data_IF_521281852870
#
_entry.id   IF_521281852870
#
_cell.length_a   1.000
_cell.length_b   1.000
_cell.length_c   1.000
_cell.angle_alpha   90.00
_cell.angle_beta   90.00
_cell.angle_gamma   90.00
#
_symmetry.space_group_name_H-M   'P 1'
#
loop_
_entity.id
_entity.type
_entity.pdbx_description
1 polymer ?
#
# COMPACT_ATOMS: atom_id res chain seq x y z
N UNK A 1 17.38 13.26 37.58
CA UNK A 1 15.99 14.07 36.91
C UNK A 1 16.29 13.83 35.53
N UNK A 2 17.46 14.87 35.05
CA UNK A 2 18.42 14.99 33.97
C UNK A 2 18.54 13.21 32.88
N UNK A 3 18.52 12.26 33.52
CA UNK A 3 18.52 10.75 32.80
C UNK A 3 17.15 10.86 32.52
N UNK A 4 16.41 10.90 33.35
CA UNK A 4 15.26 10.45 33.22
C UNK A 4 14.40 11.25 31.44
N UNK A 5 15.04 12.57 31.88
CA UNK A 5 14.61 13.16 30.77
C UNK A 5 15.28 12.96 29.17
N UNK A 6 16.18 12.70 29.29
CA UNK A 6 17.46 11.86 28.46
C UNK A 6 16.32 10.77 27.54
N UNK A 7 16.15 9.44 28.63
CA UNK A 7 15.41 8.54 28.62
C UNK A 7 13.86 8.71 27.67
N UNK A 8 13.62 10.05 28.30
CA UNK A 8 12.18 10.11 27.43
C UNK A 8 12.55 10.58 26.24
N UNK A 9 12.97 11.61 25.69
CA UNK A 9 13.60 12.39 24.45
C UNK A 9 13.86 11.22 23.65
N UNK A 10 14.59 10.46 23.83
CA UNK A 10 15.06 8.82 22.91
C UNK A 10 14.33 8.03 22.72
N UNK A 11 12.99 7.96 23.66
CA UNK A 11 11.92 6.87 23.32
C UNK A 11 10.77 7.72 22.25
N UNK A 12 10.74 9.19 22.37
CA UNK A 12 9.90 10.06 21.55
C UNK A 12 10.60 9.76 19.94
N UNK A 13 11.69 9.92 20.01
CA UNK A 13 12.71 9.64 19.00
C UNK A 13 12.04 8.26 18.39
N UNK A 14 12.66 7.31 19.06
CA UNK A 14 12.42 6.23 18.28
C UNK A 14 10.85 5.71 17.99
N UNK A 15 9.59 6.36 18.79
CA UNK A 15 8.46 6.05 18.24
C UNK A 15 8.41 6.89 16.83
N UNK A 16 8.77 8.17 16.33
CA UNK A 16 8.62 9.03 15.44
C UNK A 16 9.22 8.34 13.91
N UNK A 17 10.73 7.82 14.67
CA UNK A 17 11.00 6.68 13.34
C UNK A 17 9.96 5.72 13.00
N UNK A 18 9.47 4.90 13.95
CA UNK A 18 8.62 3.46 13.84
C UNK A 18 7.69 4.07 12.73
N UNK A 19 6.63 5.29 13.61
CA UNK A 19 5.91 5.49 13.02
C UNK A 19 6.01 6.19 11.29
N UNK A 20 6.69 6.66 11.29
CA UNK A 20 7.70 7.06 9.77
C UNK A 20 7.89 5.94 8.89
N UNK A 21 8.76 5.13 9.55
CA UNK A 21 9.03 3.71 8.43
C UNK A 21 7.67 2.76 8.51
N UNK A 22 6.59 2.99 8.76
CA UNK A 22 5.16 2.38 8.91
C UNK A 22 4.60 2.90 7.79
N UNK A 23 4.77 4.35 8.05
CA UNK A 23 4.09 5.00 6.81
C UNK A 23 4.79 4.91 5.71
N UNK A 24 6.15 4.73 5.44
CA UNK A 24 7.17 4.89 4.32
C UNK A 24 6.64 3.26 3.44
N UNK A 25 6.43 1.88 4.53
CA UNK A 25 5.96 0.90 4.21
C UNK A 25 4.32 0.82 3.79
N UNK A 26 3.56 1.44 4.45
CA UNK A 26 2.20 1.68 3.89
C UNK A 26 2.37 2.26 1.84
N UNK A 27 2.79 3.54 2.41
CA UNK A 27 3.04 3.96 0.64
C UNK A 27 3.67 2.77 -0.22
N UNK A 28 4.62 2.33 -0.09
CA UNK A 28 5.11 1.65 -0.84
C UNK A 28 4.69 0.43 -1.40
N UNK A 29 3.44 -0.29 -0.27
CA UNK A 29 2.53 -1.15 -0.77
C UNK A 29 1.65 -0.47 -1.41
N UNK A 30 1.30 0.31 -1.29
CA UNK A 30 0.18 0.92 -2.49
C UNK A 30 0.30 1.24 -3.45
N UNK A 31 1.99 1.85 -3.89
CA UNK A 31 2.23 2.14 -4.93
C UNK A 31 2.99 0.99 -5.91
N UNK A 32 3.07 -0.15 -5.27
CA UNK A 32 3.24 -1.71 -5.61
C UNK A 32 1.80 -2.32 -6.42
N UNK A 33 1.10 -1.88 -4.83
CA UNK A 33 -0.05 -2.86 -6.08
C UNK A 33 -0.93 -2.17 -6.57
N UNK A 34 -0.51 -0.47 -6.82
CA UNK A 34 -1.09 0.23 -8.57
C UNK A 34 -0.17 0.11 -9.28
N UNK A 35 1.01 -0.27 -9.28
CA UNK A 35 1.66 -0.59 -10.50
C UNK A 35 1.24 -1.58 -11.06
N UNK A 36 1.35 -2.80 -9.60
CA UNK A 36 0.66 -4.29 -10.45
C UNK A 36 -0.46 -4.37 -11.17
N UNK A 37 -1.40 -3.32 -10.75
CA UNK A 37 -3.02 -3.52 -11.18
C UNK A 37 -3.05 -2.63 -13.00
N UNK A 38 -2.31 -1.51 -12.83
CA UNK A 38 -2.01 -0.80 -14.13
C UNK A 38 -1.48 -1.72 -15.27
N UNK A 39 -0.20 -2.16 -15.01
CA UNK A 39 0.49 -3.25 -16.08
C UNK A 39 -0.27 -4.03 -16.58
N UNK A 40 -0.62 -4.87 -15.64
CA UNK A 40 -1.67 -5.69 -16.14
C UNK A 40 -3.16 -5.49 -16.61
N UNK A 41 -3.82 -4.13 -16.58
CA UNK A 41 -4.49 -3.08 -17.20
C UNK A 41 -3.81 -3.24 -18.83
N UNK A 42 -2.64 -2.66 -18.83
CA UNK A 42 -2.43 -2.00 -19.97
C UNK A 42 -1.91 -3.67 -20.95
N UNK A 43 -1.14 -4.67 -20.48
CA UNK A 43 -0.74 -6.27 -20.79
C UNK A 43 -2.65 -6.70 -21.33
N UNK A 44 -4.03 -6.21 -20.79
CA UNK A 44 -4.98 -6.47 -21.23
C UNK A 44 -5.09 -7.43 -20.66
N UNK A 45 -4.87 -8.52 -19.08
CA UNK A 45 -4.91 -9.49 -18.13
C UNK A 45 -6.31 -9.37 -17.65
N UNK A 46 -6.88 -10.26 -17.86
CA UNK A 46 -8.43 -10.38 -17.33
C UNK A 46 -8.53 -9.98 -15.45
N UNK A 47 -9.32 -9.31 -15.26
CA UNK A 47 -9.93 -9.02 -13.51
C UNK A 47 -9.59 -9.97 -13.22
N UNK A 48 -10.06 -10.95 -13.16
CA UNK A 48 -10.17 -12.28 -11.88
C UNK A 48 -8.71 -12.72 -12.27
N UNK A 49 -8.03 -12.41 -12.95
CA UNK A 49 -6.16 -13.08 -13.05
C UNK A 49 -5.76 -11.82 -11.97
N UNK A 50 -6.04 -10.58 -12.33
CA UNK A 50 -4.94 -9.29 -11.48
C UNK A 50 -5.70 -9.49 -10.01
N UNK A 51 -7.21 -9.83 -9.65
CA UNK A 51 -7.40 -10.33 -8.07
C UNK A 51 -6.53 -11.60 -7.47
N UNK A 52 -6.28 -12.41 -8.42
CA UNK A 52 -5.68 -13.62 -8.00
C UNK A 52 -4.21 -13.05 -7.77
N UNK A 53 -3.42 -12.21 -8.52
CA UNK A 53 -2.46 -11.72 -8.00
C UNK A 53 -2.08 -10.84 -7.01
N UNK A 54 -3.11 -10.27 -6.97
CA UNK A 54 -3.47 -9.48 -5.64
C UNK A 54 -3.18 -10.08 -4.13
N UNK A 55 -4.23 -10.81 -4.53
CA UNK A 55 -4.23 -11.89 -2.98
C UNK A 55 -2.84 -12.74 -2.88
N UNK A 56 -2.34 -12.74 -4.21
CA UNK A 56 -0.86 -13.83 -4.04
C UNK A 56 0.44 -13.14 -3.03
N UNK A 57 0.29 -12.02 -3.93
CA UNK A 57 1.67 -10.90 -3.75
C UNK A 57 1.53 -9.97 -2.68
N UNK A 58 0.08 -9.66 -2.22
CA UNK A 58 0.31 -9.09 -1.03
C UNK A 58 -0.57 -9.14 0.36
N UNK A 59 -0.79 -10.63 0.24
CA UNK A 59 -1.69 -11.59 1.26
C UNK A 59 -3.35 -10.60 1.42
N UNK A 60 -3.68 -10.15 0.65
CA UNK A 60 -4.92 -9.64 -0.28
C UNK A 60 -6.23 -10.39 0.37
N UNK A 61 -7.24 -10.29 1.18
CA UNK A 61 -8.36 -11.19 0.51
C UNK A 61 -9.15 -10.48 -0.36
N UNK A 62 -9.95 -11.30 -1.07
CA UNK A 62 -10.68 -11.16 -2.12
C UNK A 62 -11.57 -9.58 -2.30
N UNK A 63 -12.33 -9.23 -1.37
CA UNK A 63 -13.16 -8.22 -1.01
C UNK A 63 -11.66 -6.74 -1.25
N UNK A 64 -11.01 -6.80 -0.40
CA UNK A 64 -9.65 -6.06 -0.62
C UNK A 64 -8.90 -5.96 -2.06
N UNK A 65 -8.55 -7.08 -2.61
CA UNK A 65 -8.16 -7.26 -3.92
C UNK A 65 -9.23 -5.86 -5.23
N UNK A 66 -10.45 -6.50 -4.51
CA UNK A 66 -11.36 -5.58 -5.92
C UNK A 66 -11.51 -4.49 -4.95
N UNK A 67 -11.42 -3.92 -3.71
CA UNK A 67 -11.44 -2.48 -3.79
C UNK A 67 -10.47 -1.55 -4.29
N UNK A 68 -8.97 -2.39 -4.52
CA UNK A 68 -7.84 -1.42 -4.94
C UNK A 68 -8.02 -1.91 -6.70
N UNK A 69 -8.58 -3.08 -7.03
CA UNK A 69 -9.05 -3.01 -8.43
C UNK A 69 -9.72 -1.65 -8.82
N UNK A 70 -10.62 -1.75 -8.27
CA UNK A 70 -11.70 -0.73 -8.27
C UNK A 70 -11.33 0.51 -8.44
N UNK A 71 -10.74 1.14 -7.44
CA UNK A 71 -10.06 2.23 -7.22
C UNK A 71 -9.12 2.89 -8.11
N UNK A 72 -8.13 2.35 -8.92
CA UNK A 72 -6.89 2.82 -9.67
C UNK A 72 -7.31 2.04 -10.76
N UNK A 73 -8.47 1.16 -11.43
CA UNK A 73 -9.16 1.03 -12.66
C UNK A 73 -10.27 2.06 -13.24
N UNK A 74 -10.75 3.14 -11.85
CA UNK A 74 -11.90 4.12 -12.37
C UNK A 74 -10.94 4.88 -12.83
N UNK A 75 -9.76 5.27 -12.41
CA UNK A 75 -8.91 6.40 -13.20
C UNK A 75 -8.64 5.99 -14.47
N UNK A 76 -8.45 5.07 -15.03
CA UNK A 76 -8.50 4.90 -16.43
C UNK A 76 -9.50 5.03 -17.21
N UNK A 77 -10.74 5.22 -16.90
CA UNK A 77 -11.90 5.53 -17.94
C UNK A 77 -11.91 6.82 -18.46
N UNK A 78 -11.91 6.68 -20.16
CA UNK A 78 -11.64 8.01 -20.82
C UNK A 78 -12.81 8.71 -20.33
N UNK A 79 -12.59 10.71 -20.06
CA UNK A 79 -14.01 11.18 -20.36
C UNK A 79 -14.73 11.01 -21.72
N UNK A 80 -15.53 10.78 -21.38
CA UNK A 80 -16.48 10.31 -22.57
C UNK A 80 -16.94 12.02 -23.14
#
# INVERSE_FOLDING_TARGET
MEEAEIIKKESEIIKKEAMDAKAQARIAKEEGIQALILDNLDEQIPKGRILMKLQKHFGLTEDESSLYYDRYASDIQPQA
#
